data_IF_111538647616
#
_entry.id   IF_111538647616
#
_cell.length_a   1.000
_cell.length_b   1.000
_cell.length_c   1.000
_cell.angle_alpha   90.00
_cell.angle_beta   90.00
_cell.angle_gamma   90.00
#
_symmetry.space_group_name_H-M   'P 1'
#
loop_
_entity.id
_entity.type
_entity.pdbx_description
1 polymer ?
#
# COMPACT_ATOMS: atom_id res chain seq x y z
N UNK A 1 31.01 -22.08 6.62
CA UNK A 1 29.97 -22.50 6.85
C UNK A 1 29.04 -22.26 5.91
N UNK A 2 28.79 -21.69 5.06
CA UNK A 2 28.37 -21.24 3.64
C UNK A 2 28.23 -22.03 2.66
N UNK A 3 29.68 -22.76 2.60
CA UNK A 3 29.93 -23.65 1.50
C UNK A 3 29.04 -24.83 1.57
N UNK A 4 29.00 -25.07 3.05
CA UNK A 4 28.52 -26.64 3.49
C UNK A 4 26.64 -26.63 3.39
N UNK A 5 25.99 -25.09 3.66
CA UNK A 5 24.99 -25.10 3.25
C UNK A 5 24.37 -24.76 2.07
N UNK A 6 25.42 -24.25 0.92
CA UNK A 6 25.39 -24.29 -0.20
C UNK A 6 25.19 -25.97 -0.48
N UNK A 7 26.13 -26.77 0.12
CA UNK A 7 26.51 -28.34 -0.93
C UNK A 7 25.61 -29.00 -0.25
N UNK A 8 24.65 -28.73 1.20
CA UNK A 8 23.66 -29.34 1.62
C UNK A 8 22.19 -29.28 0.74
N UNK A 9 21.78 -27.73 0.46
CA UNK A 9 21.17 -27.66 -0.08
C UNK A 9 21.21 -28.01 -1.55
N UNK A 10 22.03 -27.76 -2.37
CA UNK A 10 22.18 -29.09 -3.23
C UNK A 10 22.06 -30.27 -4.02
N UNK A 11 22.30 -30.94 -2.94
CA UNK A 11 21.78 -32.47 -2.41
C UNK A 11 20.55 -32.60 -1.97
N UNK A 12 19.50 -31.92 -1.35
CA UNK A 12 18.46 -31.86 -0.89
C UNK A 12 17.51 -31.28 -2.56
N UNK A 13 18.03 -30.48 -3.25
CA UNK A 13 17.76 -30.67 -4.22
C UNK A 13 17.72 -31.38 -5.54
N UNK A 14 18.80 -32.17 -5.16
CA UNK A 14 19.34 -33.36 -6.25
C UNK A 14 18.09 -34.10 -5.90
N UNK A 15 17.83 -34.73 -4.39
CA UNK A 15 17.01 -35.86 -4.34
C UNK A 15 15.72 -35.62 -3.88
N UNK A 16 15.25 -34.17 -4.20
CA UNK A 16 14.22 -33.45 -4.75
C UNK A 16 13.69 -34.05 -5.79
N UNK A 17 14.81 -33.42 -6.95
CA UNK A 17 14.76 -33.69 -8.51
C UNK A 17 14.35 -35.34 -9.29
N UNK A 18 14.98 -36.06 -7.72
CA UNK A 18 14.52 -37.48 -8.23
C UNK A 18 12.95 -38.28 -8.27
N UNK A 19 12.29 -37.21 -7.85
CA UNK A 19 10.80 -38.09 -7.43
C UNK A 19 10.10 -37.21 -8.87
N UNK A 20 9.60 -38.01 -9.54
CA UNK A 20 8.38 -37.64 -10.56
C UNK A 20 7.30 -36.72 -10.59
N UNK A 21 7.08 -36.27 -9.03
CA UNK A 21 6.26 -35.21 -8.21
C UNK A 21 6.19 -33.84 -8.02
N UNK A 22 7.80 -33.47 -8.95
CA UNK A 22 7.84 -32.08 -8.67
C UNK A 22 7.74 -31.61 -9.99
N UNK A 23 7.46 -30.60 -10.32
CA UNK A 23 7.03 -29.76 -11.22
C UNK A 23 7.73 -28.44 -10.95
N UNK A 24 8.58 -27.42 -11.76
CA UNK A 24 9.03 -25.96 -12.11
C UNK A 24 8.78 -25.38 -12.66
N UNK A 25 8.92 -24.26 -12.57
CA UNK A 25 7.93 -23.23 -13.41
C UNK A 25 8.51 -21.95 -13.39
N UNK A 26 8.05 -21.20 -14.25
CA UNK A 26 8.08 -19.62 -14.08
C UNK A 26 6.86 -19.14 -14.29
N UNK A 27 6.30 -18.03 -13.22
CA UNK A 27 5.25 -17.25 -13.13
C UNK A 27 5.32 -15.81 -13.13
N UNK A 28 4.58 -15.18 -14.49
CA UNK A 28 4.58 -13.68 -14.34
C UNK A 28 2.85 -13.68 -14.63
N UNK A 29 1.97 -12.23 -14.05
CA UNK A 29 0.98 -11.82 -13.70
C UNK A 29 1.08 -9.96 -13.65
N UNK A 30 0.11 -9.46 -14.50
CA UNK A 30 -0.49 -8.34 -14.01
C UNK A 30 -1.00 -8.33 -12.86
N UNK A 31 -1.02 -7.45 -12.25
CA UNK A 31 -2.11 -6.68 -10.54
C UNK A 31 -2.54 -5.88 -10.82
N UNK A 32 -3.43 -5.62 -10.08
CA UNK A 32 -4.19 -4.53 -10.08
C UNK A 32 -4.52 -4.09 -8.06
N UNK A 33 -4.12 -3.38 -7.35
CA UNK A 33 -4.03 -3.23 -6.01
C UNK A 33 -4.59 -2.14 -5.58
N UNK A 34 -5.28 -2.54 -4.14
CA UNK A 34 -5.49 -1.09 -3.63
C UNK A 34 -5.50 -1.31 -1.90
N UNK A 35 -5.52 -0.45 -1.16
CA UNK A 35 -5.64 -0.66 0.10
C UNK A 35 -6.95 -0.86 1.59
N UNK A 36 -6.79 -1.68 2.34
CA UNK A 36 -8.17 -2.01 2.94
C UNK A 36 -7.88 -2.02 4.04
N UNK A 37 -8.96 -1.93 5.27
CA UNK A 37 -8.50 -1.50 6.33
C UNK A 37 -9.70 -0.56 7.05
N UNK A 38 -9.45 0.06 8.36
CA UNK A 38 -10.37 0.79 9.04
C UNK A 38 -10.31 1.76 8.79
N UNK A 39 -10.94 2.49 8.27
CA UNK A 39 -10.90 4.49 8.18
C UNK A 39 -10.56 4.42 6.65
N UNK A 40 -10.47 3.31 5.89
CA UNK A 40 -9.65 3.87 4.12
C UNK A 40 -10.82 4.33 3.65
N UNK A 41 -12.00 4.14 3.92
CA UNK A 41 -13.46 4.62 2.81
C UNK A 41 -13.23 6.30 2.99
N UNK A 42 -12.41 7.06 3.81
CA UNK A 42 -12.63 7.99 4.22
C UNK A 42 -11.40 8.37 3.53
N UNK A 43 -10.35 7.87 2.93
CA UNK A 43 -8.78 8.45 2.31
C UNK A 43 -9.09 8.53 0.94
N UNK A 44 -10.26 7.77 0.47
CA UNK A 44 -10.48 7.83 -1.15
C UNK A 44 -9.16 6.98 -1.94
N UNK A 45 -8.73 6.07 -1.28
CA UNK A 45 -7.91 4.99 -1.97
C UNK A 45 -8.28 4.25 -3.06
N UNK A 46 -7.40 4.68 -4.46
CA UNK A 46 -7.83 4.18 -5.59
C UNK A 46 -6.91 2.86 -5.89
N UNK A 47 -7.42 2.78 -7.23
CA UNK A 47 -6.34 0.98 -7.62
C UNK A 47 -5.23 1.83 -8.43
N UNK A 48 -4.11 0.72 -8.26
CA UNK A 48 -3.18 0.87 -8.75
C UNK A 48 -2.58 -0.69 -9.39
N UNK A 49 -1.75 0.02 -10.68
CA UNK A 49 -1.18 -1.20 -11.95
C UNK A 49 0.11 -1.60 -10.91
N UNK A 50 0.17 -3.04 -11.39
CA UNK A 50 1.42 -3.97 -10.88
C UNK A 50 1.49 -5.09 -11.38
N UNK A 51 2.90 -5.75 -11.07
CA UNK A 51 3.40 -7.02 -11.76
C UNK A 51 3.95 -7.71 -10.55
N UNK A 52 3.67 -9.09 -11.08
CA UNK A 52 4.70 -10.24 -10.03
C UNK A 52 5.31 -11.27 -11.20
N UNK A 53 6.17 -11.46 -10.85
CA UNK A 53 7.06 -12.61 -11.87
C UNK A 53 8.32 -13.26 -10.82
N UNK A 54 8.24 -15.09 -10.82
CA UNK A 54 8.98 -15.19 -10.38
C UNK A 54 8.70 -16.76 -10.73
N UNK A 55 9.73 -17.39 -9.88
CA UNK A 55 9.52 -19.40 -10.08
C UNK A 55 8.73 -19.50 -8.83
N UNK A 56 7.81 -20.67 -9.42
CA UNK A 56 7.21 -21.56 -8.80
C UNK A 56 7.39 -23.33 -9.08
N UNK A 57 7.21 -23.77 -8.09
CA UNK A 57 7.60 -25.08 -7.72
C UNK A 57 6.01 -26.08 -7.07
N UNK A 58 5.81 -26.97 -7.93
CA UNK A 58 4.39 -27.61 -7.55
C UNK A 58 5.00 -29.50 -7.58
N UNK A 59 4.26 -29.80 -6.02
CA UNK A 59 4.57 -30.76 -5.32
C UNK A 59 3.18 -31.54 -6.26
N UNK A 60 3.24 -32.72 -6.96
CA UNK A 60 1.63 -33.49 -6.90
C UNK A 60 1.91 -34.65 -6.03
N UNK A 61 0.28 -34.06 -5.14
CA UNK A 61 0.51 -35.32 -3.46
C UNK A 61 -0.40 -36.22 -4.55
N UNK A 62 -1.18 -35.89 -5.11
CA UNK A 62 -2.17 -37.29 -5.92
C UNK A 62 -3.08 -36.34 -7.48
N UNK A 63 -3.76 -36.63 -8.25
CA UNK A 63 -4.39 -36.10 -8.98
C UNK A 63 -5.27 -35.08 -8.96
N UNK A 64 -5.66 -35.44 -7.76
CA UNK A 64 -6.61 -33.75 -7.24
C UNK A 64 -6.09 -32.83 -6.68
N UNK A 65 -4.95 -33.14 -5.64
CA UNK A 65 -4.00 -31.98 -4.60
C UNK A 65 -2.73 -32.04 -5.54
N UNK A 66 -2.28 -30.51 -5.26
CA UNK A 66 -1.13 -30.44 -5.11
C UNK A 66 -0.52 -29.46 -3.76
N UNK A 67 0.60 -29.12 -3.86
CA UNK A 67 1.16 -27.95 -3.19
C UNK A 67 2.20 -27.07 -4.24
N UNK A 68 1.34 -25.93 -4.21
CA UNK A 68 2.51 -25.00 -5.05
C UNK A 68 2.96 -24.15 -4.34
N UNK A 69 4.23 -23.66 -4.21
CA UNK A 69 5.28 -22.83 -3.37
C UNK A 69 5.82 -22.27 -4.23
N UNK A 70 6.49 -21.13 -4.03
CA UNK A 70 7.09 -19.56 -5.13
C UNK A 70 8.51 -18.88 -4.35
N UNK A 71 8.48 -18.18 -4.78
CA UNK A 71 9.09 -16.69 -5.01
C UNK A 71 9.38 -16.16 -6.29
N UNK A 72 9.15 -14.72 -5.97
CA UNK A 72 9.01 -13.62 -6.80
C UNK A 72 8.94 -12.73 -6.13
N UNK A 73 9.59 -11.65 -7.45
CA UNK A 73 9.56 -9.99 -6.50
C UNK A 73 8.18 -9.56 -7.98
N UNK A 74 7.65 -8.93 -6.61
CA UNK A 74 6.23 -8.27 -6.81
C UNK A 74 6.11 -6.41 -6.57
N UNK A 75 5.76 -6.18 -7.53
CA UNK A 75 5.33 -4.23 -7.94
C UNK A 75 4.53 -3.97 -7.30
N UNK A 76 4.17 -3.25 -6.44
CA UNK A 76 2.38 -3.08 -6.19
C UNK A 76 2.61 -1.27 -6.14
N UNK A 77 1.67 -1.01 -6.62
CA UNK A 77 1.03 0.68 -6.65
C UNK A 77 -0.47 0.34 -5.79
N UNK A 78 -0.41 1.65 -5.27
CA UNK A 78 -1.88 2.08 -4.62
C UNK A 78 -1.60 3.45 -4.93
N UNK A 79 -2.73 4.77 -5.24
CA UNK A 79 -3.57 5.34 -5.76
C UNK A 79 -3.95 5.86 -4.34
N UNK A 80 -3.76 7.39 -3.95
CA UNK A 80 -4.80 8.15 -2.91
C UNK A 80 -4.55 9.28 -3.63
N UNK A 81 -6.04 9.63 -3.81
CA UNK A 81 -6.94 10.48 -4.58
C UNK A 81 -6.98 12.05 -3.28
N UNK A 82 -5.94 12.63 -2.84
CA UNK A 82 -6.29 13.41 -1.61
C UNK A 82 -7.05 14.68 -2.20
N UNK A 83 -7.20 15.18 -3.62
CA UNK A 83 -8.05 16.23 -4.01
C UNK A 83 -9.46 16.06 -3.68
N UNK A 84 -9.89 14.72 -4.21
CA UNK A 84 -11.22 14.06 -4.09
C UNK A 84 -11.89 13.87 -2.88
N UNK A 85 -10.71 13.52 -2.03
CA UNK A 85 -11.33 13.31 -0.27
C UNK A 85 -11.29 14.44 0.14
N UNK A 86 -10.29 15.87 -0.18
CA UNK A 86 -10.73 17.10 0.50
C UNK A 86 -11.84 17.71 -0.33
N UNK A 87 -12.25 17.27 -1.57
CA UNK A 87 -13.33 18.38 -2.03
C UNK A 87 -14.91 17.64 -1.46
N UNK A 88 -14.82 16.10 -0.63
CA UNK A 88 -15.83 15.55 -0.25
C UNK A 88 -15.58 15.97 1.01
N UNK A 89 -14.74 16.18 1.74
CA UNK A 89 -14.80 16.43 3.30
C UNK A 89 -15.31 18.19 3.30
N UNK A 90 -14.66 18.86 2.37
CA UNK A 90 -15.05 20.22 2.78
C UNK A 90 -16.47 20.53 2.11
N UNK A 91 -16.57 20.03 0.94
CA UNK A 91 -17.86 19.65 0.53
C UNK A 91 -19.36 19.64 1.34
N UNK A 92 -19.03 18.28 2.43
CA UNK A 92 -20.00 18.66 2.93
C UNK A 92 -20.57 19.52 4.04
N UNK A 93 -19.28 20.02 4.40
CA UNK A 93 -19.35 21.48 5.38
C UNK A 93 -19.95 23.34 5.02
N UNK A 94 -19.73 22.98 3.42
CA UNK A 94 -19.42 24.49 2.51
C UNK A 94 -19.34 24.42 1.65
N UNK A 95 -20.13 24.77 0.80
CA UNK A 95 -20.59 25.31 -0.57
C UNK A 95 -19.59 25.56 -1.51
N UNK A 96 -19.09 25.21 -2.62
CA UNK A 96 -17.94 25.42 -3.70
C UNK A 96 -17.85 26.80 -3.26
N UNK A 97 -18.47 27.65 -4.12
CA UNK A 97 -19.18 29.11 -3.90
C UNK A 97 -18.78 30.21 -2.83
N UNK A 98 -19.12 29.60 -2.02
CA UNK A 98 -19.41 30.17 -0.76
C UNK A 98 -17.59 30.12 0.17
N UNK A 99 -16.75 28.51 -0.19
CA UNK A 99 -15.84 27.93 -0.09
C UNK A 99 -14.75 29.47 -0.59
N UNK A 100 -14.78 29.37 -1.75
CA UNK A 100 -14.00 30.16 -2.73
C UNK A 100 -14.05 32.15 -2.58
N UNK A 101 -14.96 32.26 -1.45
CA UNK A 101 -15.65 33.45 -1.14
C UNK A 101 -14.80 34.12 0.34
N UNK A 102 -14.82 32.65 0.75
CA UNK A 102 -14.21 32.89 2.31
C UNK A 102 -12.83 32.85 2.50
N UNK A 103 -11.99 32.40 1.36
CA UNK A 103 -10.75 32.16 0.88
C UNK A 103 -10.62 33.60 0.78
N UNK A 104 -11.12 34.16 -0.01
CA UNK A 104 -10.93 35.16 -0.81
C UNK A 104 -10.72 36.85 0.18
N UNK A 105 -11.54 36.12 1.36
CA UNK A 105 -12.41 37.32 2.20
C UNK A 105 -10.69 37.17 3.30
N UNK A 106 -10.33 36.23 3.65
CA UNK A 106 -9.67 35.54 4.80
C UNK A 106 -7.79 35.75 4.15
N UNK A 107 -7.95 35.45 3.01
CA UNK A 107 -6.81 35.31 3.00
C UNK A 107 -5.52 36.34 2.20
N UNK A 108 -7.10 37.42 1.08
CA UNK A 108 -6.53 38.90 0.32
C UNK A 108 -6.42 38.22 -0.54
N UNK A 109 -6.56 37.00 -1.27
CA UNK A 109 -6.24 36.43 -2.41
C UNK A 109 -7.94 36.76 -3.40
N UNK A 110 -7.49 37.23 -4.70
CA UNK A 110 -8.85 37.81 -5.74
C UNK A 110 -9.45 36.30 -5.51
N UNK A 111 -11.16 35.92 -6.05
CA UNK A 111 -11.48 35.20 -6.78
C UNK A 111 -10.63 34.23 -7.76
N UNK A 112 -10.18 34.92 -8.85
CA UNK A 112 -9.56 33.74 -9.31
C UNK A 112 -8.43 33.07 -9.32
N UNK A 113 -7.65 34.09 -7.82
CA UNK A 113 -6.33 32.77 -7.87
C UNK A 113 -7.07 32.16 -6.37
N UNK A 114 -7.90 31.80 -5.62
CA UNK A 114 -8.48 30.99 -4.70
C UNK A 114 -9.01 29.98 -5.58
N UNK A 115 -9.35 30.30 -6.80
CA UNK A 115 -9.97 29.17 -7.66
C UNK A 115 -8.70 28.52 -8.00
N UNK A 116 -7.70 28.77 -8.59
CA UNK A 116 -6.42 28.23 -8.43
C UNK A 116 -5.91 27.77 -7.88
N UNK A 117 -6.02 28.19 -6.37
CA UNK A 117 -5.30 27.36 -5.50
C UNK A 117 -6.21 26.33 -5.02
N UNK A 118 -7.38 26.55 -5.05
CA UNK A 118 -8.36 25.22 -4.77
C UNK A 118 -8.24 24.14 -5.72
N UNK A 119 -7.74 24.28 -7.52
CA UNK A 119 -7.62 23.49 -8.28
C UNK A 119 -6.14 22.56 -7.91
N UNK A 120 -5.30 23.85 -7.78
CA UNK A 120 -4.26 22.87 -7.25
C UNK A 120 -4.46 21.68 -5.79
N UNK A 121 -4.84 22.28 -4.93
CA UNK A 121 -5.14 21.06 -3.72
C UNK A 121 -6.17 20.28 -4.40
N UNK A 122 -7.06 20.45 -5.36
CA UNK A 122 -7.98 19.08 -6.10
C UNK A 122 -7.44 18.08 -7.15
N UNK A 123 -6.02 18.57 -7.08
CA UNK A 123 -5.50 18.17 -8.22
C UNK A 123 -4.28 17.11 -7.55
N UNK A 124 -3.98 17.03 -6.63
CA UNK A 124 -3.13 16.27 -5.51
C UNK A 124 -3.47 14.94 -5.62
N UNK A 125 -2.47 14.03 -6.17
CA UNK A 125 -2.41 12.67 -6.12
C UNK A 125 -1.35 12.66 -5.21
N UNK A 126 -1.73 10.99 -4.59
CA UNK A 126 -0.04 10.65 -4.05
C UNK A 126 -0.26 8.77 -4.62
N UNK A 127 0.75 8.63 -5.17
CA UNK A 127 0.93 7.51 -5.82
C UNK A 127 2.00 6.56 -5.03
N UNK A 128 1.39 5.65 -3.67
CA UNK A 128 2.61 4.43 -3.38
C UNK A 128 3.24 3.53 -4.44
N UNK A 129 4.52 3.19 -3.80
CA UNK A 129 4.96 2.28 -4.91
C UNK A 129 5.57 1.34 -3.80
N UNK A 130 5.67 -0.39 -4.00
CA UNK A 130 6.39 -1.09 -3.09
C UNK A 130 7.21 -2.11 -3.87
N UNK A 131 8.07 -2.25 -4.03
CA UNK A 131 8.86 -3.32 -3.87
C UNK A 131 8.88 -4.42 -3.13
N UNK A 132 8.23 -5.46 -3.57
CA UNK A 132 8.44 -6.75 -2.44
C UNK A 132 9.11 -8.40 -3.02
N UNK A 133 9.43 -9.05 -2.16
CA UNK A 133 10.03 -10.40 -2.73
C UNK A 133 8.50 -11.19 -1.90
N UNK A 134 8.04 -11.58 -2.80
CA UNK A 134 6.63 -12.69 -1.86
C UNK A 134 7.08 -14.20 -1.55
N UNK A 135 6.43 -14.82 -1.40
CA UNK A 135 7.04 -16.54 -0.55
C UNK A 135 5.33 -16.73 -0.52
N UNK A 136 5.05 -17.09 -1.84
CA UNK A 136 3.52 -17.88 -1.99
C UNK A 136 4.05 -19.10 -1.71
N UNK A 137 3.04 -19.99 -0.47
CA UNK A 137 2.30 -21.42 -0.70
C UNK A 137 0.80 -21.81 -0.23
N UNK A 138 0.76 -22.02 -1.61
CA UNK A 138 -0.91 -22.49 -1.83
C UNK A 138 -1.09 -24.18 -2.13
N UNK A 139 -2.21 -24.65 -1.30
CA UNK A 139 -2.81 -25.88 -1.63
C UNK A 139 -3.63 -25.38 -3.12
N UNK A 140 -3.75 -26.39 -4.10
CA UNK A 140 -3.95 -26.54 -4.97
C UNK A 140 -5.14 -27.85 -5.51
N UNK A 141 -6.15 -27.26 -5.88
CA UNK A 141 -7.34 -28.27 -5.72
C UNK A 141 -7.57 -28.60 -7.00
N UNK A 142 -7.54 -29.62 -8.13
CA UNK A 142 -7.91 -29.94 -9.07
C UNK A 142 -9.56 -30.56 -9.32
N UNK A 143 -11.01 -29.81 -8.92
CA UNK A 143 -12.26 -30.35 -8.68
C UNK A 143 -12.38 -31.48 -10.32
N UNK A 144 -12.42 -30.78 -11.11
CA UNK A 144 -12.67 -31.40 -12.63
C UNK A 144 -11.02 -31.40 -13.49
N UNK A 145 -10.86 -31.86 -14.77
CA UNK A 145 -10.00 -31.81 -15.58
C UNK A 145 -9.27 -30.60 -15.61
N UNK A 146 -7.68 -30.10 -15.92
CA UNK A 146 -7.51 -28.76 -15.98
C UNK A 146 -7.95 -27.57 -15.36
N UNK A 147 -9.10 -27.38 -14.28
CA UNK A 147 -8.93 -26.40 -13.51
C UNK A 147 -8.83 -26.51 -12.70
N UNK A 148 -8.34 -25.62 -11.64
CA UNK A 148 -7.97 -25.62 -10.51
C UNK A 148 -8.32 -24.52 -9.73
N UNK A 149 -8.44 -24.96 -8.13
CA UNK A 149 -8.63 -23.58 -7.42
C UNK A 149 -7.51 -23.59 -6.11
N UNK A 150 -6.96 -22.79 -5.98
CA UNK A 150 -6.34 -22.04 -5.26
C UNK A 150 -5.70 -21.77 -3.51
N UNK A 151 -5.62 -21.96 -2.63
CA UNK A 151 -5.86 -21.54 -1.18
C UNK A 151 -4.45 -21.26 -0.44
N UNK A 152 -4.25 -20.47 0.28
CA UNK A 152 -2.98 -20.19 0.78
C UNK A 152 -2.71 -19.61 1.10
N UNK A 153 -1.18 -18.71 1.99
CA UNK A 153 -1.07 -17.80 2.51
C UNK A 153 0.70 -17.40 1.60
N UNK A 154 0.91 -16.45 1.77
CA UNK A 154 1.96 -15.57 1.52
C UNK A 154 2.82 -15.04 2.33
N UNK A 155 3.95 -15.04 2.67
CA UNK A 155 4.99 -14.08 2.94
C UNK A 155 5.79 -12.78 2.34
N UNK A 156 5.68 -11.87 2.44
CA UNK A 156 6.16 -10.91 1.45
C UNK A 156 7.21 -9.69 2.27
N UNK A 157 8.34 -9.80 1.65
CA UNK A 157 9.36 -9.11 2.23
C UNK A 157 9.85 -7.79 1.35
N UNK A 158 9.01 -6.30 1.78
CA UNK A 158 10.14 -5.23 1.86
C UNK A 158 11.04 -5.13 0.96
N UNK A 159 11.39 -4.48 0.32
CA UNK A 159 12.99 -4.58 -0.65
C UNK A 159 12.92 -2.57 -0.79
N UNK A 160 11.72 -1.85 -0.89
CA UNK A 160 11.72 -0.15 -1.54
C UNK A 160 10.61 -0.23 -1.08
N UNK A 161 9.95 1.31 -0.98
CA UNK A 161 8.64 1.86 -0.89
C UNK A 161 9.38 3.43 -0.94
N UNK A 162 8.28 4.14 -1.68
CA UNK A 162 8.23 4.98 -2.44
C UNK A 162 6.56 5.81 -2.76
N UNK A 163 6.68 7.03 -2.52
CA UNK A 163 5.69 7.96 -2.34
C UNK A 163 6.22 8.72 -3.57
N UNK A 164 4.90 8.68 -4.60
CA UNK A 164 5.42 10.07 -5.64
C UNK A 164 4.00 10.92 -5.27
N UNK A 165 3.93 11.94 -5.35
CA UNK A 165 2.92 13.33 -5.35
C UNK A 165 3.07 13.67 -6.39
N UNK A 166 1.86 14.14 -7.34
CA UNK A 166 1.40 14.61 -8.17
C UNK A 166 0.64 15.89 -7.69
N UNK A 167 0.77 17.23 -8.38
CA UNK A 167 -0.04 18.54 -8.80
C UNK A 167 -0.40 18.44 -10.12
N UNK A 168 -1.55 17.98 -10.69
CA UNK A 168 -1.77 18.04 -11.80
C UNK A 168 -1.88 18.89 -12.76
N UNK A 169 -2.32 20.10 -11.77
CA UNK A 169 -2.76 20.80 -12.12
C UNK A 169 -1.80 22.07 -12.49
N UNK A 170 -0.35 21.59 -12.19
CA UNK A 170 0.94 22.52 -12.16
C UNK A 170 2.04 21.79 -12.78
N UNK A 171 1.75 20.28 -13.15
CA UNK A 171 2.66 19.58 -14.27
C UNK A 171 3.80 19.07 -12.84
N UNK A 172 3.39 19.04 -11.75
CA UNK A 172 4.93 19.03 -10.59
C UNK A 172 4.65 17.36 -10.50
N UNK A 173 5.60 16.63 -10.13
CA UNK A 173 5.71 15.34 -9.78
C UNK A 173 7.38 15.58 -8.67
N UNK A 174 7.06 14.50 -7.70
CA UNK A 174 8.20 14.53 -6.50
C UNK A 174 7.49 13.47 -5.81
N UNK A 175 8.85 12.44 -6.32
CA UNK A 175 9.32 11.47 -5.58
C UNK A 175 9.98 11.41 -4.37
N UNK A 176 9.39 10.58 -3.35
CA UNK A 176 9.95 10.52 -1.96
C UNK A 176 10.98 8.72 -1.60
N UNK A 177 11.27 8.74 -0.63
CA UNK A 177 11.62 7.23 -0.44
C UNK A 177 10.90 7.21 1.26
N UNK A 178 9.92 6.40 1.23
CA UNK A 178 9.22 6.07 2.33
C UNK A 178 9.64 5.00 2.94
N UNK A 179 10.70 4.07 3.11
CA UNK A 179 11.10 3.11 3.92
C UNK A 179 11.08 3.19 4.87
N UNK A 180 11.33 4.25 5.64
CA UNK A 180 11.12 4.97 7.14
C UNK A 180 9.79 4.43 7.67
N UNK A 181 9.15 5.05 7.35
CA UNK A 181 7.79 5.03 7.58
C UNK A 181 6.79 3.84 7.42
N UNK A 182 7.80 3.05 7.15
CA UNK A 182 6.82 1.81 6.91
C UNK A 182 6.74 0.88 8.48
N UNK A 183 5.64 0.67 8.22
CA UNK A 183 5.19 -0.31 9.21
C UNK A 183 5.66 -1.32 9.75
N UNK A 184 5.77 -1.90 8.92
CA UNK A 184 6.61 -3.29 8.99
C UNK A 184 7.66 -3.52 7.47
N UNK A 185 8.39 -4.11 7.62
CA UNK A 185 9.46 -4.54 6.38
C UNK A 185 8.90 -5.81 5.93
N UNK A 186 7.96 -6.83 6.74
CA UNK A 186 7.19 -8.05 6.54
C UNK A 186 5.91 -7.79 6.50
N UNK A 187 5.48 -8.50 5.36
CA UNK A 187 4.07 -8.34 5.14
C UNK A 187 3.49 -10.05 5.22
N UNK A 188 2.17 -10.08 5.46
CA UNK A 188 2.39 -11.72 5.08
C UNK A 188 0.60 -11.56 5.22
N UNK A 189 0.08 -12.92 4.40
CA UNK A 189 -1.69 -12.66 4.01
C UNK A 189 -2.16 -14.00 3.28
N UNK A 190 -3.30 -13.85 3.44
CA UNK A 190 -4.12 -15.23 2.39
C UNK A 190 -4.06 -15.12 1.10
N UNK A 191 -4.30 -15.82 -0.21
CA UNK A 191 -4.33 -15.93 -1.26
C UNK A 191 -5.47 -17.04 -1.56
N UNK A 192 -6.62 -16.70 -2.25
CA UNK A 192 -7.77 -17.06 -2.85
C UNK A 192 -7.43 -17.24 -4.36
N UNK A 193 -6.62 -18.39 -5.02
CA UNK A 193 -7.24 -17.72 -6.45
C UNK A 193 -7.67 -19.59 -7.36
N UNK A 194 -8.00 -19.12 -8.75
CA UNK A 194 -8.78 -20.20 -9.87
C UNK A 194 -7.68 -19.84 -11.19
N UNK A 195 -7.33 -21.48 -11.43
CA UNK A 195 -7.21 -21.03 -12.64
C UNK A 195 -7.40 -22.93 -13.75
N UNK A 196 -6.80 -22.37 -14.70
CA UNK A 196 -6.86 -23.65 -15.73
C UNK A 196 -5.80 -23.88 -16.52
N UNK A 197 -5.43 -25.21 -16.66
CA UNK A 197 -4.48 -25.69 -17.64
C UNK A 197 -4.38 -25.44 -18.78
N UNK A 198 -4.15 -25.10 -19.88
CA UNK A 198 -4.49 -24.79 -21.17
C UNK A 198 -3.59 -26.01 -21.84
N UNK A 199 -2.62 -26.32 -21.46
CA UNK A 199 -1.33 -27.44 -22.05
C UNK A 199 -1.06 -27.83 -20.48
N UNK A 200 -0.25 -29.17 -20.22
CA UNK A 200 0.34 -29.78 -19.23
C UNK A 200 1.71 -28.81 -18.72
N UNK A 201 1.64 -27.43 -19.29
CA UNK A 201 3.03 -26.64 -19.27
C UNK A 201 2.90 -25.62 -19.20
N UNK A 202 1.57 -24.96 -19.37
CA UNK A 202 0.80 -23.80 -19.53
C UNK A 202 -0.36 -23.50 -18.63
N UNK A 203 -0.35 -23.13 -17.54
CA UNK A 203 -1.30 -22.65 -16.80
C UNK A 203 -1.60 -20.81 -16.57
N UNK A 204 -3.34 -20.55 -16.77
CA UNK A 204 -3.63 -19.60 -16.28
C UNK A 204 -4.02 -19.59 -15.31
N UNK A 205 -3.83 -18.49 -14.43
CA UNK A 205 -4.40 -18.30 -13.02
C UNK A 205 -5.31 -16.65 -12.77
N UNK A 206 -5.81 -16.43 -11.74
CA UNK A 206 -6.86 -15.87 -11.43
C UNK A 206 -5.84 -15.57 -9.56
N UNK A 207 -5.82 -14.76 -8.86
CA UNK A 207 -5.48 -14.83 -7.57
C UNK A 207 -5.51 -13.62 -6.71
N UNK A 208 -6.76 -13.69 -6.15
CA UNK A 208 -7.07 -12.55 -4.84
C UNK A 208 -6.11 -12.81 -3.87
N UNK A 209 -5.27 -11.62 -3.44
CA UNK A 209 -4.14 -11.24 -2.33
C UNK A 209 -4.72 -10.63 -1.02
N UNK A 210 -4.58 -11.07 -0.17
CA UNK A 210 -5.52 -10.67 1.51
C UNK A 210 -4.00 -9.99 2.21
N UNK A 211 -3.91 -8.81 2.13
CA UNK A 211 -2.89 -8.68 3.58
C UNK A 211 -3.96 -8.31 4.56
N UNK A 212 -2.88 -9.07 5.80
CA UNK A 212 -3.20 -8.78 7.31
C UNK A 212 -2.75 -7.83 7.93
N UNK A 213 -1.60 -7.49 7.69
CA UNK A 213 -0.56 -6.54 8.37
C UNK A 213 -0.48 -5.03 7.14
N UNK A 214 -0.90 -3.73 8.47
CA UNK A 214 -0.59 -2.84 7.82
C UNK A 214 0.74 -2.42 7.38
N UNK A 215 0.67 -1.87 6.11
CA UNK A 215 2.13 -1.70 5.37
C UNK A 215 2.51 -0.34 5.70
N UNK A 216 1.97 0.83 5.80
CA UNK A 216 2.41 1.92 6.38
C UNK A 216 1.79 2.09 7.61
N UNK A 217 3.15 3.03 8.53
CA UNK A 217 2.40 3.93 9.67
C UNK A 217 2.14 5.20 9.63
N UNK A 218 0.24 5.27 9.48
CA UNK A 218 -0.07 7.03 9.07
C UNK A 218 -0.09 7.68 9.68
N UNK A 219 0.12 7.39 11.45
CA UNK A 219 0.83 8.49 12.34
C UNK A 219 2.33 9.32 12.25
N UNK A 220 3.33 8.14 11.80
CA UNK A 220 4.59 8.85 11.05
C UNK A 220 4.37 10.01 9.54
N UNK A 221 3.52 8.98 8.85
CA UNK A 221 3.09 10.02 7.57
C UNK A 221 2.75 11.38 7.88
N UNK A 222 1.56 11.30 8.79
CA UNK A 222 1.24 12.64 9.20
C UNK A 222 1.94 13.49 9.81
N UNK A 223 2.86 13.45 10.50
CA UNK A 223 4.13 13.81 11.13
C UNK A 223 4.35 14.50 10.33
N UNK A 224 5.34 13.76 9.11
CA UNK A 224 5.90 14.67 7.82
C UNK A 224 5.39 16.04 7.27
N UNK A 225 3.83 15.93 7.48
CA UNK A 225 3.10 17.12 6.35
C UNK A 225 3.32 18.38 7.55
N UNK A 226 2.94 17.84 8.35
CA UNK A 226 2.66 18.81 9.90
C UNK A 226 4.45 19.85 10.13
N UNK A 227 5.20 18.99 9.80
CA UNK A 227 6.76 19.29 10.09
C UNK A 227 7.35 19.85 8.70
N UNK A 228 7.01 19.67 7.72
CA UNK A 228 6.90 20.42 6.13
C UNK A 228 6.69 22.03 6.23
N UNK A 229 5.53 21.80 7.06
CA UNK A 229 4.34 23.15 6.79
C UNK A 229 5.43 24.00 8.00
N UNK A 230 6.21 24.04 8.86
CA UNK A 230 6.81 24.74 10.13
C UNK A 230 8.52 25.62 9.89
N UNK A 231 8.96 24.92 8.48
CA UNK A 231 10.37 24.59 7.78
C UNK A 231 10.98 25.76 7.06
N UNK A 232 10.26 26.85 6.72
CA UNK A 232 10.60 28.20 6.15
C UNK A 232 10.92 28.98 7.08
N UNK A 233 11.32 29.38 7.86
CA UNK A 233 11.54 30.19 8.99
C UNK A 233 12.52 30.99 9.36
N UNK A 234 13.80 30.21 8.35
CA UNK A 234 15.18 30.36 8.41
C UNK A 234 15.37 31.51 7.99
N UNK A 235 15.59 33.27 8.42
CA UNK A 235 16.52 33.79 8.24
C UNK A 235 16.50 35.11 7.24
N UNK A 236 15.88 35.84 7.61
CA UNK A 236 16.61 37.01 8.01
C UNK A 236 16.04 38.33 8.70
N UNK A 237 16.86 38.59 9.68
CA UNK A 237 16.85 39.33 10.84
C UNK A 237 17.11 40.76 10.17
N UNK A 238 15.82 41.45 9.65
CA UNK A 238 15.72 42.71 9.70
C UNK A 238 14.49 43.61 10.37
N UNK A 239 14.96 44.29 11.47
CA UNK A 239 13.90 44.67 12.53
C UNK A 239 13.16 45.90 11.65
N UNK A 240 11.59 45.61 11.89
CA UNK A 240 11.02 46.81 12.22
C UNK A 240 10.08 46.35 12.98
N UNK A 241 10.07 47.13 14.03
CA UNK A 241 9.71 47.10 15.42
C UNK A 241 8.31 47.57 15.40
N UNK A 242 6.73 46.59 15.12
CA UNK A 242 5.90 47.17 15.09
C UNK A 242 4.57 45.68 16.19
N UNK A 243 4.77 45.56 17.15
CA UNK A 243 3.70 44.73 17.95
C UNK A 243 2.58 44.74 17.50
N UNK A 244 2.27 44.00 17.25
CA UNK A 244 0.75 42.99 17.21
C UNK A 244 0.62 42.20 17.76
N UNK A 245 0.75 41.84 19.90
CA UNK A 245 0.37 40.78 20.65
C UNK A 245 -1.53 40.22 20.05
N UNK A 246 -1.62 38.75 19.48
CA UNK A 246 -2.53 38.72 19.14
C UNK A 246 -2.26 37.14 19.76
N UNK A 247 -1.67 37.16 20.69
CA UNK A 247 -1.43 35.06 21.28
C UNK A 247 -3.66 35.08 21.35
N UNK A 248 -3.47 34.14 20.22
CA UNK A 248 -5.09 33.39 20.63
C UNK A 248 -4.39 31.90 21.70
N UNK A 249 -4.16 32.40 22.83
CA UNK A 249 -4.32 31.34 24.19
C UNK A 249 -5.45 30.99 24.49
N UNK A 250 -5.83 29.72 23.87
CA UNK A 250 -7.16 29.24 24.02
C UNK A 250 -6.45 27.98 25.14
N UNK A 251 -6.45 28.63 26.30
CA UNK A 251 -6.35 27.79 27.20
C UNK A 251 -7.63 26.50 27.67
N UNK A 252 -6.85 25.45 27.79
CA UNK A 252 -8.09 24.19 28.49
C UNK A 252 -7.91 24.57 29.95
N UNK A 253 -8.76 25.24 30.19
CA UNK A 253 -9.20 25.59 31.98
C UNK A 253 -10.13 24.26 32.47
N UNK A 254 -9.51 23.48 33.05
CA UNK A 254 -10.02 23.13 34.02
C UNK A 254 -11.64 22.52 34.69
N UNK A 255 -11.95 21.70 34.73
CA UNK A 255 -12.64 20.68 35.56
C UNK A 255 -11.47 19.47 35.78
N UNK A 256 -11.20 19.60 37.14
CA UNK A 256 -11.11 18.26 37.94
C UNK A 256 -11.97 17.57 38.05
N UNK A 257 -11.51 16.11 37.91
CA UNK A 257 -12.78 15.30 38.00
C UNK A 257 -11.84 13.90 38.48
N UNK A 258 -12.09 13.26 39.65
CA UNK A 258 -10.86 12.09 40.58
C UNK A 258 -10.78 11.35 39.53
N UNK A 259 -9.63 11.09 40.09
CA UNK A 259 -8.52 9.42 39.37
C UNK A 259 -9.82 8.35 39.42
N UNK A 260 -10.19 8.02 38.71
CA UNK A 260 -10.90 6.13 38.82
C UNK A 260 -10.31 6.10 37.59
N UNK A 261 -9.24 5.07 37.91
CA UNK A 261 -8.38 4.42 36.62
C UNK A 261 -9.40 3.50 35.81
N UNK A 262 -9.94 4.62 34.79
CA UNK A 262 -10.61 3.52 33.84
C UNK A 262 -8.89 3.79 32.71
N UNK A 263 -8.58 2.91 32.59
CA UNK A 263 -7.81 1.89 31.10
C UNK A 263 -8.46 2.93 30.12
N UNK A 264 -7.53 4.08 29.55
CA UNK A 264 -7.63 5.04 28.59
C UNK A 264 -7.68 3.87 27.30
N UNK A 265 -8.58 3.56 26.80
CA UNK A 265 -8.05 2.82 25.34
C UNK A 265 -8.36 4.30 24.81
N UNK A 266 -6.90 4.20 24.74
CA UNK A 266 -6.22 5.06 23.19
C UNK A 266 -7.09 5.21 22.13
N UNK A 267 -8.23 6.09 22.09
CA UNK A 267 -9.19 6.16 20.85
C UNK A 267 -8.19 7.32 19.34
N UNK A 268 -7.50 7.29 19.85
CA UNK A 268 -6.43 7.24 18.24
C UNK A 268 -7.02 6.36 17.42
N UNK A 269 -7.87 7.30 16.14
CA UNK A 269 -8.53 6.71 14.84
C UNK A 269 -7.23 6.13 14.24
N UNK A 270 -7.14 4.68 14.45
CA UNK A 270 -5.77 3.83 13.77
C UNK A 270 -6.38 3.65 12.19
N UNK A 271 -5.54 4.56 11.49
CA UNK A 271 -6.09 3.94 9.98
C UNK A 271 -5.08 2.68 9.70
N UNK A 272 -6.16 1.57 9.12
CA UNK A 272 -5.57 0.06 8.55
C UNK A 272 -5.25 0.31 7.16
N UNK A 273 -4.18 0.04 6.74
CA UNK A 273 -3.20 0.60 5.58
C UNK A 273 -3.25 -1.16 4.83
N UNK A 274 -3.82 -1.97 4.76
CA UNK A 274 -3.45 -3.08 4.22
C UNK A 274 -4.10 -3.61 3.32
N UNK A 275 -2.98 -4.67 2.80
CA UNK A 275 -2.89 -4.82 0.58
C UNK A 275 -4.15 -5.30 0.38
N UNK A 276 -4.27 -5.12 -0.32
CA UNK A 276 -5.25 -6.11 -1.10
C UNK A 276 -4.90 -6.29 -2.72
N UNK A 277 -5.02 -7.19 -3.76
CA UNK A 277 -4.69 -7.12 -4.92
C UNK A 277 -5.29 -8.50 -5.53
N UNK A 278 -5.31 -8.46 -6.92
CA UNK A 278 -6.00 -9.32 -8.03
C UNK A 278 -4.89 -9.59 -8.68
N UNK A 279 -4.25 -10.66 -8.93
CA UNK A 279 -3.75 -11.03 -10.21
C UNK A 279 -3.83 -11.91 -11.39
N UNK A 280 -3.92 -11.38 -12.64
CA UNK A 280 -4.23 -12.15 -13.88
C UNK A 280 -2.72 -12.52 -14.25
N UNK A 281 -2.41 -13.80 -14.49
CA UNK A 281 -0.99 -14.38 -14.67
C UNK A 281 -1.12 -15.52 -15.14
N UNK A 282 0.14 -15.88 -15.99
CA UNK A 282 0.22 -17.41 -16.66
C UNK A 282 1.92 -17.99 -15.84
N UNK A 283 1.93 -19.36 -15.98
CA UNK A 283 2.36 -19.77 -15.04
C UNK A 283 3.49 -21.01 -16.35
N UNK A 284 4.08 -21.05 -16.50
CA UNK A 284 4.84 -22.44 -17.42
C UNK A 284 6.01 -23.09 -17.08
N UNK A 285 5.57 -24.58 -17.26
CA UNK A 285 5.86 -25.57 -16.39
C UNK A 285 7.18 -26.31 -17.07
N UNK A 286 8.37 -26.41 -16.66
CA UNK A 286 9.43 -26.78 -17.56
C UNK A 286 9.54 -28.26 -17.71
N UNK A 287 8.94 -29.05 -16.43
CA UNK A 287 8.89 -30.79 -16.96
C UNK A 287 8.05 -31.02 -15.31
#
# INVERSE_FOLDING_TARGET
MLRKIILAALVVTSAVFAQNNFKFGAHAAGSFGTAWGDNTDMLEIGWGAGFNVGAEAKYVVNPMFSVVGGIGVDYRRVSWDMGEMLKKTMGAFVDEDDLHSQISKYSGLSIGQSEKLMDMFYSMKVTFSFLYIDIPVVARINPVPNFFIDAGAYLGINLSASATREVESLGMEETEDIDGDMKSTVDFGLIAGLGYSITDKLDINFRAVFGLKNMIDMDKFGSYYSSSAQGSSSGSSYGSNYGSSYGSSYGSSYYGFDEEDEEDEDSSASFGFKNMRFHLGVTYWFM
#
